data_IF_000908159467
#
_entry.id   IF_000908159467
#
_cell.length_a   1.000
_cell.length_b   1.000
_cell.length_c   1.000
_cell.angle_alpha   90.00
_cell.angle_beta   90.00
_cell.angle_gamma   90.00
#
_symmetry.space_group_name_H-M   'P 1'
#
loop_
_entity.id
_entity.type
_entity.pdbx_description
1 polymer ?
#
# COMPACT_ATOMS: atom_id res chain seq x y z
N UNK A 1 -9.20 -8.61 15.51
CA UNK A 1 -7.98 -8.44 15.06
C UNK A 1 -7.34 -9.55 14.97
N UNK A 2 -6.93 -9.90 13.67
CA UNK A 2 -6.30 -11.25 13.68
C UNK A 2 -4.63 -11.57 13.73
N UNK A 3 -4.24 -11.76 14.85
CA UNK A 3 -2.35 -11.99 14.76
C UNK A 3 -1.39 -12.59 13.72
N UNK A 4 -1.13 -11.66 12.96
CA UNK A 4 -0.13 -12.37 11.72
C UNK A 4 1.14 -12.66 12.71
N UNK A 5 1.71 -13.34 11.82
CA UNK A 5 3.45 -13.68 11.47
C UNK A 5 3.84 -12.27 11.14
N UNK A 6 5.38 -11.62 12.02
CA UNK A 6 5.60 -10.88 11.00
C UNK A 6 5.75 -10.34 9.96
N UNK A 7 5.58 -9.61 9.22
CA UNK A 7 6.03 -9.59 7.53
C UNK A 7 6.45 -8.02 7.56
N UNK A 8 7.20 -7.77 6.46
CA UNK A 8 7.85 -6.59 6.27
C UNK A 8 7.25 -5.53 4.29
N UNK A 9 6.26 -6.81 4.11
CA UNK A 9 5.95 -6.13 2.41
C UNK A 9 4.36 -6.30 2.37
N UNK A 10 3.59 -5.75 1.91
CA UNK A 10 2.44 -5.73 1.74
C UNK A 10 2.14 -5.77 0.38
N UNK A 11 1.23 -7.37 0.08
CA UNK A 11 1.00 -7.37 -1.50
C UNK A 11 -0.08 -7.82 -1.81
N UNK A 12 -1.06 -6.27 -1.90
CA UNK A 12 -2.44 -6.59 -2.25
C UNK A 12 -2.84 -7.11 -4.11
N UNK A 13 -3.44 -7.96 -3.90
CA UNK A 13 -3.68 -8.84 -5.55
C UNK A 13 -5.46 -8.65 -5.55
N UNK A 14 -6.08 -7.47 -4.61
CA UNK A 14 -7.59 -7.46 -5.09
C UNK A 14 -7.81 -5.98 -4.48
N UNK A 15 -9.08 -5.67 -4.81
CA UNK A 15 -10.07 -4.39 -4.28
C UNK A 15 -10.57 -4.17 -3.37
N UNK A 16 -9.20 -3.32 -2.30
CA UNK A 16 -9.50 -2.87 -1.31
C UNK A 16 -9.71 -1.37 -0.56
N UNK A 17 -9.51 -1.06 0.64
CA UNK A 17 -9.17 -0.09 1.15
C UNK A 17 -8.45 -0.55 2.49
N UNK A 18 -7.41 -0.36 2.84
CA UNK A 18 -6.59 -0.27 4.16
C UNK A 18 -5.96 0.51 4.30
N UNK A 19 -6.22 0.53 5.99
CA UNK A 19 -5.90 1.35 6.88
C UNK A 19 -4.82 1.00 7.48
N UNK A 20 -3.63 1.44 7.19
CA UNK A 20 -2.90 1.06 7.58
C UNK A 20 -1.99 1.53 8.85
N UNK A 21 -1.50 0.80 10.15
CA UNK A 21 -0.94 1.39 11.23
C UNK A 21 0.43 0.52 11.76
N UNK A 22 1.40 1.26 12.42
CA UNK A 22 2.39 1.07 12.53
C UNK A 22 2.41 0.48 14.62
N UNK A 23 2.30 -0.48 14.83
CA UNK A 23 2.37 -1.29 16.35
C UNK A 23 3.20 -2.33 16.35
N UNK A 24 3.15 -2.37 17.90
CA UNK A 24 4.36 -3.59 18.76
C UNK A 24 3.89 -4.83 18.32
N UNK A 25 3.05 -4.92 17.44
CA UNK A 25 2.53 -6.08 16.39
C UNK A 25 1.90 -6.38 15.21
N UNK A 26 1.89 -7.27 14.36
CA UNK A 26 1.32 -7.60 13.04
C UNK A 26 -0.31 -8.00 13.07
N UNK A 27 -1.26 -7.52 12.50
CA UNK A 27 -2.85 -8.14 13.02
C UNK A 27 -3.21 -7.42 11.83
N UNK A 28 -4.24 -8.10 11.04
CA UNK A 28 -5.35 -7.97 9.96
C UNK A 28 -6.79 -7.85 10.96
N UNK A 29 -7.64 -6.87 10.34
CA UNK A 29 -8.83 -7.06 10.58
C UNK A 29 -9.72 -6.79 8.96
N UNK A 30 -10.91 -7.55 8.64
CA UNK A 30 -11.38 -6.95 7.77
C UNK A 30 -12.33 -6.61 8.20
N UNK A 31 -13.04 -5.06 8.29
CA UNK A 31 -13.72 -4.74 8.86
C UNK A 31 -15.66 -4.50 8.06
N UNK A 32 -15.69 -5.56 7.42
CA UNK A 32 -17.22 -5.83 7.08
C UNK A 32 -17.77 -6.53 7.85
N UNK A 33 -19.25 -6.57 6.78
CA UNK A 33 -20.05 -8.24 7.58
C UNK A 33 -19.32 -9.46 7.23
N UNK A 34 -19.80 -10.34 8.20
CA UNK A 34 -19.21 -11.40 8.52
C UNK A 34 -19.10 -12.31 6.87
N UNK A 35 -19.75 -12.60 6.11
CA UNK A 35 -20.58 -12.84 5.34
C UNK A 35 -19.56 -12.08 3.66
N UNK A 36 -19.11 -11.04 3.87
CA UNK A 36 -17.93 -10.46 3.06
C UNK A 36 -16.85 -10.56 3.45
N UNK A 37 -16.58 -10.13 4.82
CA UNK A 37 -15.09 -10.62 5.74
C UNK A 37 -14.71 -11.74 5.03
N UNK A 38 -15.20 -13.14 5.22
CA UNK A 38 -15.18 -14.31 4.51
C UNK A 38 -14.56 -14.37 2.60
N UNK A 39 -14.74 -13.49 2.41
CA UNK A 39 -14.20 -13.21 0.53
C UNK A 39 -12.95 -12.95 0.50
N UNK A 40 -12.30 -11.82 1.51
CA UNK A 40 -10.82 -11.64 1.85
C UNK A 40 -10.18 -12.50 2.21
N UNK A 41 -9.21 -13.41 0.85
CA UNK A 41 -7.76 -14.03 2.20
C UNK A 41 -6.86 -14.11 2.13
N UNK A 42 -6.14 -14.13 2.92
CA UNK A 42 -5.19 -13.24 3.19
C UNK A 42 -4.24 -14.62 4.15
N UNK A 43 -2.92 -14.35 3.84
CA UNK A 43 -1.78 -15.15 4.30
C UNK A 43 -0.29 -14.28 4.39
N UNK A 44 0.65 -14.73 5.29
CA UNK A 44 1.79 -13.97 5.10
C UNK A 44 3.17 -15.67 4.67
N UNK A 45 3.48 -15.09 3.31
CA UNK A 45 4.69 -16.16 3.09
C UNK A 45 5.93 -15.26 2.42
N UNK A 46 7.19 -15.88 2.73
CA UNK A 46 8.19 -15.67 2.61
C UNK A 46 8.57 -13.71 3.18
N UNK A 47 7.72 -13.31 4.34
CA UNK A 47 8.19 -12.01 5.03
C UNK A 47 7.02 -10.96 4.27
N UNK A 48 6.21 -11.71 3.46
CA UNK A 48 4.80 -10.97 2.56
C UNK A 48 3.46 -11.23 3.16
N UNK A 49 2.80 -10.18 3.31
CA UNK A 49 1.59 -9.94 3.84
C UNK A 49 1.10 -9.99 1.91
N UNK A 50 0.28 -11.24 2.00
CA UNK A 50 -0.51 -11.09 0.64
C UNK A 50 -1.71 -11.31 0.98
N UNK A 51 -2.75 -10.26 0.89
CA UNK A 51 -4.30 -9.85 0.74
C UNK A 51 -5.17 -9.97 -1.31
N UNK A 52 -5.98 -10.69 -0.95
CA UNK A 52 -6.46 -11.42 -2.07
C UNK A 52 -7.77 -11.03 -1.78
N UNK A 53 -8.85 -11.77 -2.67
CA UNK A 53 -10.30 -11.93 -2.89
C UNK A 53 -10.56 -13.86 -3.62
N UNK A 54 -11.19 -14.46 -2.80
CA UNK A 54 -11.27 -15.67 -2.81
C UNK A 54 -11.95 -15.78 -4.29
N UNK A 55 -11.42 -16.46 -5.51
CA UNK A 55 -11.83 -16.17 -6.66
C UNK A 55 -12.97 -16.75 -7.17
N UNK A 56 -14.07 -16.94 -5.85
CA UNK A 56 -15.45 -17.30 -6.46
C UNK A 56 -16.14 -16.16 -6.04
N UNK A 57 -15.91 -14.88 -5.68
CA UNK A 57 -16.12 -13.49 -4.87
C UNK A 57 -15.54 -12.78 -5.14
N UNK A 58 -14.62 -12.54 -6.59
CA UNK A 58 -13.74 -11.48 -7.21
C UNK A 58 -15.03 -10.75 -8.22
N UNK A 59 -15.61 -11.37 -9.06
CA UNK A 59 -16.39 -10.95 -9.70
C UNK A 59 -17.96 -9.79 -9.53
N UNK A 60 -18.10 -10.48 -8.08
CA UNK A 60 -18.49 -9.20 -7.56
C UNK A 60 -18.22 -8.16 -6.89
N UNK A 61 -17.27 -8.05 -6.72
CA UNK A 61 -16.81 -7.07 -6.32
C UNK A 61 -15.79 -5.54 -7.71
N UNK A 62 -16.16 -6.89 -8.80
CA UNK A 62 -15.74 -6.13 -9.87
C UNK A 62 -17.46 -5.22 -10.60
N UNK A 63 -18.47 -6.22 -10.32
CA UNK A 63 -19.95 -5.69 -10.78
C UNK A 63 -20.71 -4.81 -9.80
N UNK A 64 -19.91 -4.70 -8.40
CA UNK A 64 -21.10 -3.54 -7.66
C UNK A 64 -19.67 -2.85 -7.49
N UNK A 65 -18.83 -2.49 -7.60
CA UNK A 65 -17.32 -1.45 -7.54
C UNK A 65 -17.03 -1.40 -5.89
N UNK A 66 -17.11 -2.86 -5.80
CA UNK A 66 -16.71 -2.99 -3.78
C UNK A 66 -14.94 -3.03 -3.55
N UNK A 67 -15.00 -2.26 -2.48
CA UNK A 67 -14.01 -1.75 -1.54
C UNK A 67 -13.52 -2.56 -0.29
N UNK A 68 -13.81 -3.75 0.09
CA UNK A 68 -13.47 -3.95 1.32
C UNK A 68 -12.37 -3.76 2.42
N UNK A 69 -13.27 -3.00 3.39
CA UNK A 69 -12.21 -2.30 4.36
C UNK A 69 -11.16 -3.08 5.31
N UNK A 70 -10.08 -2.90 5.29
CA UNK A 70 -8.97 -3.82 6.03
C UNK A 70 -8.36 -2.99 6.58
N UNK A 71 -8.12 -2.99 8.42
CA UNK A 71 -7.29 -2.47 9.45
C UNK A 71 -6.26 -3.20 9.09
N UNK A 72 -5.14 -2.73 9.13
CA UNK A 72 -3.89 -3.67 9.32
C UNK A 72 -2.90 -2.91 10.05
N UNK A 73 -2.20 -4.02 11.03
CA UNK A 73 -1.25 -2.97 11.87
C UNK A 73 0.43 -3.87 11.58
N UNK A 74 1.38 -3.06 11.25
CA UNK A 74 2.73 -3.87 11.12
C UNK A 74 3.68 -3.18 11.99
N UNK A 75 4.46 -3.90 12.33
CA UNK A 75 5.79 -3.60 12.95
C UNK A 75 7.12 -2.76 12.32
N UNK A 76 7.49 -3.69 10.93
CA UNK A 76 8.30 -2.87 9.93
C UNK A 76 7.33 -3.03 8.55
N UNK A 77 7.85 -2.08 8.00
CA UNK A 77 7.23 -1.96 6.31
C UNK A 77 8.57 -1.77 5.65
N UNK A 78 8.68 -2.20 4.65
CA UNK A 78 9.91 -1.96 3.56
C UNK A 78 9.66 -2.18 2.73
N UNK A 79 8.04 -2.45 1.52
CA UNK A 79 7.43 -2.52 0.94
C UNK A 79 5.99 -2.76 0.49
N UNK A 80 5.61 -2.25 -0.48
CA UNK A 80 3.74 -1.86 -0.80
C UNK A 80 3.79 -2.16 -1.99
N UNK A 81 3.23 -3.19 -2.50
CA UNK A 81 3.13 -3.37 -4.12
C UNK A 81 1.62 -3.77 -3.79
N UNK A 82 0.91 -2.89 -5.15
CA UNK A 82 -0.68 -3.08 -5.96
C UNK A 82 -0.52 -4.16 -6.89
N UNK A 83 -1.30 -5.10 -6.78
CA UNK A 83 -1.80 -5.40 -8.14
C UNK A 83 -2.91 -5.43 -8.94
N UNK A 84 -3.78 -4.82 -8.31
CA UNK A 84 -5.20 -4.87 -8.37
C UNK A 84 -5.47 -3.26 -8.14
N UNK A 85 -6.70 -2.62 -7.87
CA UNK A 85 -7.37 -1.86 -7.43
C UNK A 85 -7.81 -1.70 -6.34
N UNK A 86 -7.00 -0.57 -5.47
CA UNK A 86 -6.60 -0.92 -3.89
C UNK A 86 -6.27 0.73 -3.42
N UNK A 87 -6.80 1.18 -2.23
CA UNK A 87 -6.40 2.34 -1.68
C UNK A 87 -5.30 2.44 -0.30
N UNK A 88 -4.23 2.53 -0.15
CA UNK A 88 -3.87 2.14 1.07
C UNK A 88 -3.46 3.55 1.76
N UNK A 89 -4.16 4.34 2.78
CA UNK A 89 -4.32 5.14 3.71
C UNK A 89 -3.00 4.69 5.10
N UNK A 90 -2.25 5.88 5.26
CA UNK A 90 -1.90 5.78 6.98
C UNK A 90 -2.04 7.33 7.52
N UNK A 91 -3.00 6.73 8.37
CA UNK A 91 -3.22 8.73 9.29
C UNK A 91 -2.26 8.64 10.05
N UNK A 92 -1.49 7.73 10.43
CA UNK A 92 -0.12 8.14 11.40
C UNK A 92 1.44 7.83 10.85
N UNK A 93 2.36 8.91 10.88
CA UNK A 93 3.26 8.69 10.78
C UNK A 93 3.78 7.35 10.84
N UNK A 94 4.57 6.41 9.76
CA UNK A 94 5.34 5.39 10.02
C UNK A 94 6.80 5.82 9.60
N UNK A 95 7.25 4.85 10.68
CA UNK A 95 9.08 5.32 11.10
C UNK A 95 9.44 3.65 10.30
N UNK A 96 10.46 3.96 8.86
CA UNK A 96 10.99 3.00 8.33
C UNK A 96 12.18 3.47 8.18
N UNK A 97 13.45 2.18 7.54
CA UNK A 97 14.65 2.79 6.69
C UNK A 97 14.55 2.82 5.63
N UNK A 98 13.51 1.93 5.10
CA UNK A 98 13.56 2.17 3.51
C UNK A 98 12.07 1.93 3.27
N UNK A 99 11.49 2.61 2.34
CA UNK A 99 9.92 2.32 1.74
C UNK A 99 9.89 1.84 0.09
N UNK A 100 9.36 1.20 -0.34
CA UNK A 100 9.40 1.10 -1.91
C UNK A 100 7.60 1.02 -1.90
N UNK A 101 7.25 1.63 -2.53
CA UNK A 101 5.85 1.64 -3.07
C UNK A 101 5.85 1.20 -4.56
N UNK A 102 5.35 0.06 -4.81
CA UNK A 102 5.05 0.14 -6.87
C UNK A 102 3.70 -0.29 -6.41
N UNK A 103 3.07 0.80 -7.41
CA UNK A 103 1.71 0.33 -7.94
C UNK A 103 1.60 -0.37 -9.48
N UNK A 104 1.23 -1.09 -9.82
CA UNK A 104 1.11 -1.72 -11.59
C UNK A 104 -0.21 -1.51 -11.91
N UNK A 105 -0.85 -1.53 -11.26
CA UNK A 105 -2.28 -1.12 -11.50
C UNK A 105 -2.87 0.30 -11.49
N UNK A 106 -4.75 0.34 -11.36
CA UNK A 106 -5.08 1.69 -10.82
C UNK A 106 -4.80 1.52 -9.03
N UNK A 107 -5.31 2.78 -8.73
CA UNK A 107 -4.78 2.58 -7.41
C UNK A 107 -4.42 4.08 -6.58
N UNK A 108 -4.37 3.60 -5.29
CA UNK A 108 -4.34 5.06 -4.16
C UNK A 108 -2.96 4.75 -3.29
N UNK A 109 -2.24 5.48 -3.35
CA UNK A 109 -1.12 5.13 -1.69
C UNK A 109 -1.04 6.28 -0.97
N UNK A 110 -1.45 6.52 -0.32
CA UNK A 110 -1.51 8.13 1.29
C UNK A 110 -0.50 7.65 2.06
N UNK A 111 0.67 8.10 2.17
CA UNK A 111 1.47 7.88 3.34
C UNK A 111 2.06 9.00 4.12
N UNK A 112 2.47 9.02 5.27
CA UNK A 112 3.15 10.38 6.24
C UNK A 112 4.20 9.55 6.61
N UNK A 113 6.07 9.32 6.15
CA UNK A 113 6.59 8.90 6.25
C UNK A 113 7.73 9.36 6.84
N UNK A 114 8.43 8.81 7.90
CA UNK A 114 10.23 9.56 8.44
C UNK A 114 10.57 8.35 7.86
N UNK A 115 11.53 8.08 6.99
CA UNK A 115 12.57 7.18 6.26
C UNK A 115 13.64 7.75 5.79
N UNK A 116 14.95 7.00 5.61
CA UNK A 116 16.31 7.36 5.04
C UNK A 116 15.84 7.18 3.40
N UNK A 117 15.22 6.87 3.15
CA UNK A 117 14.84 6.16 1.48
C UNK A 117 13.58 6.00 1.51
N UNK A 118 12.83 6.86 0.19
CA UNK A 118 11.43 6.12 -0.46
C UNK A 118 11.75 6.02 -1.86
N UNK A 119 11.37 4.93 -1.90
CA UNK A 119 11.51 4.63 -3.69
C UNK A 119 9.84 4.16 -4.11
N UNK A 120 9.36 5.11 -5.03
CA UNK A 120 7.61 5.41 -5.83
C UNK A 120 8.06 4.58 -7.25
N UNK A 121 7.37 3.86 -7.48
CA UNK A 121 6.90 3.29 -9.21
C UNK A 121 5.46 3.27 -9.30
N UNK A 122 5.23 4.10 -10.79
CA UNK A 122 3.93 3.89 -10.92
C UNK A 122 3.93 3.36 -11.92
N UNK A 123 2.93 2.53 -12.49
CA UNK A 123 3.38 1.29 -13.71
C UNK A 123 2.10 1.89 -15.00
N UNK A 124 0.92 2.24 -14.33
CA UNK A 124 -0.45 2.68 -14.94
C UNK A 124 -0.93 3.79 -13.91
N UNK A 125 -2.37 4.01 -14.29
CA UNK A 125 -3.15 4.85 -13.49
C UNK A 125 -2.63 5.06 -12.23
N UNK A 126 -1.82 4.86 -11.32
CA UNK A 126 -2.04 4.87 -10.01
C UNK A 126 -1.74 6.20 -9.57
N UNK A 127 -1.83 6.60 -8.04
CA UNK A 127 -2.09 7.75 -7.67
C UNK A 127 -0.57 7.07 -6.36
N UNK A 128 0.26 8.14 -6.07
CA UNK A 128 1.13 8.22 -4.84
C UNK A 128 1.25 9.29 -3.82
N UNK A 129 0.62 9.68 -2.67
CA UNK A 129 1.05 10.50 -2.20
C UNK A 129 1.64 10.64 -0.94
N UNK A 130 2.92 11.05 -0.64
CA UNK A 130 4.10 10.60 0.22
C UNK A 130 4.18 12.07 0.92
N UNK A 131 4.26 12.33 2.50
CA UNK A 131 4.16 12.79 3.11
C UNK A 131 5.59 12.73 4.45
N UNK A 132 6.24 13.83 4.92
CA UNK A 132 7.00 13.48 6.10
C UNK A 132 8.29 14.12 5.72
N UNK A 133 9.43 13.21 6.13
CA UNK A 133 11.30 13.65 6.02
C UNK A 133 11.77 12.08 5.62
N UNK A 134 12.63 12.27 4.44
CA UNK A 134 13.86 12.03 4.03
C UNK A 134 14.52 12.06 3.42
N UNK A 135 15.87 11.06 3.62
CA UNK A 135 16.67 11.19 2.62
C UNK A 135 17.42 11.51 1.33
N UNK A 136 16.71 10.32 1.02
CA UNK A 136 16.60 10.25 -0.76
C UNK A 136 15.49 9.59 -1.47
N UNK A 137 14.79 10.28 -2.66
CA UNK A 137 13.15 10.40 -2.65
C UNK A 137 13.99 9.69 -4.23
N UNK A 138 13.39 8.45 -4.74
CA UNK A 138 13.51 8.10 -5.92
C UNK A 138 11.65 8.29 -6.57
N UNK A 139 11.46 8.55 -7.72
CA UNK A 139 9.79 8.41 -8.56
C UNK A 139 10.43 7.80 -9.60
N UNK A 140 9.41 7.15 -10.40
CA UNK A 140 9.04 6.46 -11.12
C UNK A 140 7.67 6.56 -11.88
N UNK A 141 6.94 7.59 -12.65
CA UNK A 141 5.49 7.48 -12.89
C UNK A 141 5.48 7.17 -14.54
N UNK A 142 5.01 5.84 -14.92
CA UNK A 142 5.02 5.89 -16.68
C UNK A 142 3.28 6.20 -16.83
N UNK A 143 2.89 6.49 -17.97
CA UNK A 143 1.84 6.51 -18.46
C UNK A 143 1.48 7.95 -17.68
N UNK A 144 -0.56 7.36 -17.13
CA UNK A 144 -1.00 8.25 -16.09
C UNK A 144 -1.05 8.12 -14.58
N UNK A 145 0.53 7.75 -14.33
CA UNK A 145 0.54 8.23 -13.00
C UNK A 145 1.01 9.18 -12.56
N UNK A 146 -0.23 9.64 -11.52
CA UNK A 146 0.66 10.96 -10.55
C UNK A 146 1.43 10.46 -8.90
N UNK A 147 2.11 11.51 -8.54
CA UNK A 147 2.68 11.77 -7.85
C UNK A 147 2.46 13.17 -7.23
N UNK A 148 2.15 12.88 -5.93
CA UNK A 148 2.26 13.83 -5.15
C UNK A 148 3.11 13.99 -3.79
N UNK A 149 4.19 14.58 -4.29
CA UNK A 149 5.86 14.46 -2.98
C UNK A 149 5.31 15.93 -2.71
N UNK A 150 4.65 16.66 -2.83
CA UNK A 150 4.90 18.22 -2.38
C UNK A 150 4.89 18.62 -0.82
N UNK A 151 4.54 17.68 0.24
CA UNK A 151 4.50 17.54 1.70
C UNK A 151 5.88 16.74 2.06
N UNK A 152 6.87 16.07 1.57
CA UNK A 152 7.80 15.49 1.47
C UNK A 152 8.86 16.07 1.35
N UNK A 153 9.54 16.41 2.33
CA UNK A 153 10.86 16.88 2.66
C UNK A 153 11.91 15.78 2.25
N UNK A 154 12.71 15.80 1.19
CA UNK A 154 13.96 15.37 0.81
C UNK A 154 15.47 15.93 1.23
N UNK A 155 16.24 15.56 1.62
CA UNK A 155 17.58 16.26 1.66
C UNK A 155 18.39 16.24 0.18
N UNK A 156 17.74 15.36 -0.43
CA UNK A 156 18.35 14.77 -2.17
C UNK A 156 16.99 14.38 -2.83
N UNK A 157 16.53 15.25 -3.82
CA UNK A 157 15.80 15.28 -5.06
C UNK A 157 16.13 14.44 -5.67
N UNK A 158 16.00 13.47 -6.50
CA UNK A 158 16.03 12.76 -7.92
C UNK A 158 16.07 13.61 -9.13
N UNK A 159 16.90 13.74 -9.93
CA UNK A 159 16.85 14.19 -11.29
C UNK A 159 15.46 13.74 -12.34
N UNK A 160 14.65 14.69 -12.45
CA UNK A 160 13.28 14.66 -13.07
C UNK A 160 13.64 13.57 -13.96
N UNK A 161 13.35 12.38 -14.69
CA UNK A 161 12.90 11.91 -15.92
C UNK A 161 11.30 11.98 -15.70
N UNK A 162 10.92 12.76 -16.77
CA UNK A 162 9.52 12.79 -16.92
C UNK A 162 9.89 12.31 -18.44
N UNK A 163 9.37 11.28 -18.83
CA UNK A 163 8.93 10.23 -20.06
C UNK A 163 7.36 11.11 -20.12
N UNK A 164 7.16 11.89 -20.89
CA UNK A 164 5.67 12.27 -21.18
C UNK A 164 5.65 12.05 -23.22
#
# INVERSE_FOLDING_TARGET
MNSLTPFHTIRILTRCEVSLHQDSSCAIHVDEPDDIAEWIDHHVENGELIIQTKPMHYGFLLLHDSYPKIQLTCTHLNGIQLFDRANITSPERLRVEKLGVIIRQDGTVELNVDALRVDCTILKRGHIKVAGETIEAFLYAYRDGWYDGASLQASTYPPYELHV
#
